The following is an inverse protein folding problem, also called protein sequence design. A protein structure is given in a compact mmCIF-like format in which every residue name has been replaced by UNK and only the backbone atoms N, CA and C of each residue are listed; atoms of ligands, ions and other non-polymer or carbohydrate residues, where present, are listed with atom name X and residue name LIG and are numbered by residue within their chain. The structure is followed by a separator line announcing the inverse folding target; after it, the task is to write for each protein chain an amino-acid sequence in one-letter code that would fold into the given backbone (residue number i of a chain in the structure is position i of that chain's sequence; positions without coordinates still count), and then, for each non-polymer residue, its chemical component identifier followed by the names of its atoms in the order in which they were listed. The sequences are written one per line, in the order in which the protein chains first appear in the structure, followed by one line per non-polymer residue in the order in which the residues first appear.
data_IF_344992984906
#
_entry.id   IF_344992984906
#
_cell.length_a   1.000
_cell.length_b   1.000
_cell.length_c   1.000
_cell.angle_alpha   90.00
_cell.angle_beta   90.00
_cell.angle_gamma   90.00
#
_symmetry.space_group_name_H-M   'P 1'
#
loop_
_entity.id
_entity.type
_entity.pdbx_description
1 polymer ?
#
# COMPACT_ATOMS: atom_id res chain seq x y z
N UNK A 1 -10.85 -1.60 6.59
CA UNK A 1 -10.40 -0.56 5.68
C UNK A 1 -8.54 -1.21 5.43
N UNK A 2 -8.17 -1.39 4.28
CA UNK A 2 -7.22 -1.66 3.83
C UNK A 2 -6.36 -0.57 3.28
N UNK A 3 -5.15 -0.16 4.06
CA UNK A 3 -4.25 1.19 3.88
C UNK A 3 -2.81 0.18 3.26
N UNK A 4 -2.21 0.58 2.31
CA UNK A 4 -1.15 0.22 1.67
C UNK A 4 -0.13 1.73 1.37
N UNK A 5 0.89 1.06 1.53
CA UNK A 5 1.96 2.05 1.46
C UNK A 5 3.20 1.60 0.80
N UNK A 6 3.99 2.40 -0.21
CA UNK A 6 5.01 1.78 -1.30
C UNK A 6 6.15 2.15 -0.53
N UNK A 7 7.02 1.49 -0.67
CA UNK A 7 8.70 1.51 0.65
C UNK A 7 9.24 2.67 -0.23
N UNK A 8 9.04 2.30 -1.52
CA UNK A 8 9.66 3.74 -2.42
C UNK A 8 8.92 4.77 -2.80
N UNK A 9 7.64 4.99 -1.85
CA UNK A 9 6.63 6.20 -2.09
C UNK A 9 7.91 7.58 -1.43
N UNK A 10 8.57 8.42 -2.54
CA UNK A 10 9.37 9.65 -1.79
C UNK A 10 8.34 10.31 -1.48
N UNK A 11 6.97 10.75 -2.11
CA UNK A 11 5.73 11.98 -1.57
C UNK A 11 5.30 11.85 -0.56
N UNK A 12 5.09 10.34 -0.48
CA UNK A 12 4.42 10.13 1.00
C UNK A 12 4.97 8.85 1.63
N UNK A 13 5.98 9.26 2.74
CA UNK A 13 7.23 8.32 2.90
C UNK A 13 6.45 7.02 4.32
N UNK A 14 6.16 5.86 3.87
CA UNK A 14 5.77 5.07 4.84
C UNK A 14 6.16 4.86 6.47
N UNK A 15 7.46 5.20 6.39
CA UNK A 15 8.27 5.82 7.59
C UNK A 15 7.57 6.61 8.60
N UNK A 16 7.33 7.41 8.23
CA UNK A 16 6.37 8.90 8.80
C UNK A 16 4.99 8.67 8.85
N UNK A 17 4.13 7.44 8.12
CA UNK A 17 2.70 7.92 7.69
C UNK A 17 2.12 6.46 8.08
N UNK A 18 2.94 5.42 8.13
CA UNK A 18 2.25 3.96 8.59
C UNK A 18 1.66 4.30 10.22
N UNK A 19 2.75 5.15 11.19
CA UNK A 19 2.00 4.70 12.74
C UNK A 19 1.36 5.45 12.72
N UNK A 20 1.10 6.58 11.78
CA UNK A 20 -0.03 7.53 12.17
C UNK A 20 -1.25 6.98 11.46
N UNK A 21 -1.45 6.55 10.71
CA UNK A 21 -1.91 5.98 9.74
C UNK A 21 -2.75 4.64 10.76
N UNK A 22 -1.79 3.90 11.47
CA UNK A 22 -2.39 2.69 12.84
C UNK A 22 -3.18 3.70 14.16
N UNK A 23 -2.82 4.96 14.58
CA UNK A 23 -2.98 5.08 15.66
C UNK A 23 -4.39 5.99 15.12
N UNK A 24 -4.58 6.77 13.91
CA UNK A 24 -5.89 7.08 13.48
C UNK A 24 -6.80 5.94 13.61
N UNK A 25 -6.65 5.16 12.27
CA UNK A 25 -7.69 3.59 12.63
C UNK A 25 -7.96 2.98 13.82
N UNK A 26 -7.01 2.98 15.12
CA UNK A 26 -7.35 2.54 16.06
C UNK A 26 -8.06 3.41 17.06
N UNK A 27 -7.67 4.94 16.94
CA UNK A 27 -8.71 5.69 17.83
C UNK A 27 -10.05 6.25 16.91
N UNK A 28 -10.19 5.71 15.86
CA UNK A 28 -11.73 5.74 15.06
C UNK A 28 -12.59 4.52 15.31
N UNK A 29 -12.46 3.49 16.60
CA UNK A 29 -12.73 2.40 16.81
C UNK A 29 -13.15 1.03 15.37
N UNK A 30 -12.43 1.23 14.44
CA UNK A 30 -12.26 0.63 13.42
C UNK A 30 -11.32 -0.77 13.96
N UNK A 31 -12.40 -2.12 14.45
CA UNK A 31 -11.98 -3.09 14.82
C UNK A 31 -11.32 -4.11 13.38
N UNK A 32 -11.50 -3.68 11.96
CA UNK A 32 -11.48 -4.12 10.89
C UNK A 32 -10.52 -3.55 10.14
N UNK A 33 -9.30 -3.18 10.26
CA UNK A 33 -8.37 -2.76 9.55
C UNK A 33 -6.65 -3.58 9.59
N UNK A 34 -6.26 -2.83 8.08
CA UNK A 34 -4.94 -3.80 7.95
C UNK A 34 -4.02 -2.50 7.27
N UNK A 35 -2.86 -1.88 8.36
CA UNK A 35 -2.09 -1.29 7.18
C UNK A 35 -0.64 -1.73 7.17
N UNK A 36 -0.33 -1.40 6.18
CA UNK A 36 1.49 -1.97 5.96
C UNK A 36 1.97 -1.49 4.73
N UNK A 37 3.26 -1.66 4.70
CA UNK A 37 4.14 -1.41 3.78
C UNK A 37 4.21 -2.42 2.93
N UNK A 38 4.38 -2.13 1.38
CA UNK A 38 5.11 -3.09 0.68
C UNK A 38 6.25 -2.94 -0.10
N UNK A 39 7.26 -3.65 0.11
CA UNK A 39 8.74 -3.28 -0.92
C UNK A 39 8.57 -3.08 -2.08
N UNK A 40 9.73 -2.31 -2.60
CA UNK A 40 10.15 -2.12 -3.93
C UNK A 40 8.83 -1.36 -4.95
N UNK A 41 7.77 -0.81 -4.42
CA UNK A 41 7.31 0.31 -5.25
C UNK A 41 7.39 1.42 -4.88
N UNK A 42 7.06 2.12 -6.33
CA UNK A 42 6.83 3.15 -6.31
C UNK A 42 5.75 3.66 -5.75
N UNK A 43 5.45 5.28 -5.77
CA UNK A 43 4.49 6.17 -5.64
C UNK A 43 2.83 5.43 -6.15
N UNK A 44 3.22 5.08 -7.40
CA UNK A 44 2.37 4.51 -8.04
C UNK A 44 1.85 3.03 -7.95
N UNK A 45 2.43 2.52 -6.78
CA UNK A 45 2.57 1.17 -6.43
C UNK A 45 3.23 -0.32 -7.58
N UNK A 46 4.16 0.58 -8.50
CA UNK A 46 5.17 -0.08 -9.52
C UNK A 46 6.17 -0.75 -9.14
N UNK A 47 6.63 -1.60 -9.50
CA UNK A 47 7.97 -2.31 -8.90
C UNK A 47 9.22 -1.24 -9.60
N UNK A 48 10.07 -0.77 -8.69
CA UNK A 48 11.25 0.16 -8.88
C UNK A 48 11.60 -0.01 -7.90
N UNK A 49 13.49 0.35 -8.33
CA UNK A 49 14.58 0.53 -7.74
C UNK A 49 15.04 1.51 -6.54
N UNK A 50 14.75 2.95 -7.65
CA UNK A 50 14.61 3.98 -6.46
C UNK A 50 13.49 4.45 -5.92
N UNK A 51 12.55 4.49 -6.86
CA UNK A 51 11.24 5.34 -6.83
C UNK A 51 11.23 6.36 -7.16
N UNK A 52 11.54 6.84 -8.36
CA UNK A 52 11.93 8.46 -8.89
C UNK A 52 10.78 7.95 -9.65
N UNK A 53 9.97 9.40 -9.89
CA UNK A 53 8.81 9.44 -10.57
C UNK A 53 9.34 9.24 -11.93
N UNK A 54 10.52 9.39 -12.68
CA UNK A 54 11.04 9.05 -14.15
C UNK A 54 10.99 7.80 -14.36
N UNK A 55 11.12 6.79 -13.18
CA UNK A 55 10.86 5.25 -13.61
C UNK A 55 9.61 5.12 -14.10
N UNK A 56 8.80 4.93 -13.72
CA UNK A 56 7.38 5.27 -14.04
C UNK A 56 6.90 5.28 -15.51
N UNK A 57 8.11 6.26 -15.79
CA UNK A 57 7.82 6.53 -17.05
C UNK A 57 8.40 5.48 -18.34
N UNK A 58 9.10 4.79 -17.79
CA UNK A 58 9.36 3.84 -18.33
C UNK A 58 9.29 1.80 -18.36
N UNK A 59 8.28 2.05 -17.26
CA UNK A 59 7.80 0.93 -16.71
C UNK A 59 6.39 0.37 -18.20
N UNK A 60 5.68 -0.40 -18.28
CA UNK A 60 4.53 -0.75 -18.79
C UNK A 60 3.70 -1.28 -17.89
N UNK A 61 4.42 -1.72 -16.61
CA UNK A 61 3.72 -1.89 -15.68
C UNK A 61 2.35 -0.83 -14.95
N UNK A 62 1.10 -0.78 -14.90
CA UNK A 62 0.26 -0.26 -15.06
C UNK A 62 0.29 -0.01 -13.23
N UNK A 63 0.09 -1.32 -12.82
CA UNK A 63 0.23 -1.60 -11.11
C UNK A 63 0.87 -2.84 -10.49
N UNK A 64 1.21 -2.81 -9.58
CA UNK A 64 2.50 -3.89 -9.46
C UNK A 64 0.85 -5.13 -9.07
N UNK A 65 1.86 -6.57 -9.48
CA UNK A 65 0.85 -7.88 -9.54
C UNK A 65 0.57 -8.29 -7.93
N UNK A 66 1.46 -7.57 -6.81
CA UNK A 66 1.63 -7.77 -5.59
C UNK A 66 0.42 -7.09 -4.76
N UNK A 67 0.25 -5.60 -5.65
CA UNK A 67 -0.97 -4.94 -4.71
C UNK A 67 -1.85 -5.46 -5.47
N UNK A 68 -2.45 -6.16 -6.38
CA UNK A 68 -3.90 -6.63 -6.68
C UNK A 68 -4.34 -7.76 -6.34
N UNK A 69 -2.75 -8.27 -5.55
CA UNK A 69 -3.39 -9.53 -5.51
C UNK A 69 -3.30 -9.52 -3.45
N UNK A 70 -2.80 -8.16 -3.15
CA UNK A 70 -3.25 -7.88 -1.43
C UNK A 70 -4.46 -7.76 -1.24
N UNK A 71 -4.93 -6.76 -2.63
CA UNK A 71 -6.30 -6.04 -2.49
C UNK A 71 -7.25 -7.30 -2.57
N UNK A 72 -7.13 -8.54 -3.50
CA UNK A 72 -7.99 -9.21 -3.26
C UNK A 72 -8.45 -10.66 -2.16
N UNK A 73 -6.76 -10.73 -1.61
CA UNK A 73 -6.89 -11.42 -0.55
C UNK A 73 -7.42 -10.49 0.81
N UNK A 74 -7.34 -9.33 0.76
CA UNK A 74 -8.29 -8.56 2.01
C UNK A 74 -10.00 -8.79 1.51
N UNK A 75 -10.47 -8.60 0.48
CA UNK A 75 -11.67 -8.84 0.28
C UNK A 75 -12.13 -9.64 0.28
N UNK A 76 -11.26 -11.04 -0.10
CA UNK A 76 -11.75 -12.28 0.19
C UNK A 76 -12.16 -12.64 1.21
N UNK A 77 -11.01 -12.02 2.45
CA UNK A 77 -11.15 -12.36 3.75
C UNK A 77 -12.44 -11.73 4.46
N UNK A 78 -12.59 -10.45 3.97
CA UNK A 78 -13.89 -9.68 4.61
C UNK A 78 -14.95 -10.11 3.71
N UNK A 79 -15.02 -10.91 2.80
CA UNK A 79 -16.47 -11.46 1.95
C UNK A 79 -16.69 -13.15 3.14
N UNK A 80 -15.89 -13.78 3.38
CA UNK A 80 -16.18 -14.95 3.94
C UNK A 80 -16.08 -14.30 5.81
N UNK A 81 -15.82 -13.23 6.22
CA UNK A 81 -15.92 -12.82 7.13
C UNK A 81 -17.42 -12.23 7.84
N UNK A 82 -18.32 -11.84 6.47
CA UNK A 82 -19.78 -11.41 6.49
C UNK A 82 -20.93 -12.58 7.07
#
# INVERSE_FOLDING_TARGET
MLALYAEKDLSVPSELNLPAMRAALEASGNKNFKVEELPDLNLLFQTADVGIGREANWTEETISPVVLKRIVDWLSRQAVSR
#
